data_IF_021599589969
#
_entry.id   IF_021599589969
#
_cell.length_a   1.000
_cell.length_b   1.000
_cell.length_c   1.000
_cell.angle_alpha   90.00
_cell.angle_beta   90.00
_cell.angle_gamma   90.00
#
_symmetry.space_group_name_H-M   'P 1'
#
loop_
_entity.id
_entity.type
_entity.pdbx_description
1 polymer ?
#
# COMPACT_ATOMS: atom_id res chain seq x y z
N UNK A 1 -15.26 -7.82 -16.19
CA UNK A 1 -14.21 -7.75 -16.34
C UNK A 1 -14.11 -6.00 -15.25
N UNK A 2 -13.17 -6.39 -14.08
CA UNK A 2 -13.27 -5.29 -13.21
C UNK A 2 -12.76 -3.85 -13.43
N UNK A 3 -13.41 -2.67 -13.77
CA UNK A 3 -12.43 -1.65 -14.25
C UNK A 3 -11.45 -1.22 -13.30
N UNK A 4 -10.35 -2.09 -12.97
CA UNK A 4 -8.89 -1.79 -12.05
C UNK A 4 -8.80 -0.37 -12.43
N UNK A 5 -8.45 0.10 -13.44
CA UNK A 5 -8.03 1.49 -13.81
C UNK A 5 -8.65 2.47 -14.21
N UNK A 6 -10.03 2.21 -13.90
CA UNK A 6 -11.16 3.73 -13.63
C UNK A 6 -11.95 3.96 -12.51
N UNK A 7 -11.49 3.28 -11.31
CA UNK A 7 -12.13 3.42 -9.84
C UNK A 7 -10.17 4.31 -9.11
N UNK A 8 -10.63 4.59 -8.15
CA UNK A 8 -9.79 4.54 -7.14
C UNK A 8 -9.05 3.96 -6.77
N UNK A 9 -7.78 4.25 -5.50
CA UNK A 9 -6.88 3.19 -5.59
C UNK A 9 -7.24 2.00 -4.43
N UNK A 10 -8.45 1.94 -4.17
CA UNK A 10 -8.79 1.10 -3.39
C UNK A 10 -8.86 -0.47 -4.03
N UNK A 11 -9.72 -0.55 -4.85
CA UNK A 11 -9.97 -1.83 -6.01
C UNK A 11 -8.18 -1.94 -6.18
N UNK A 12 -7.39 -1.13 -6.94
CA UNK A 12 -6.36 -1.48 -6.90
C UNK A 12 -5.15 -1.73 -5.95
N UNK A 13 -5.47 -1.54 -4.97
CA UNK A 13 -4.74 -2.26 -3.92
C UNK A 13 -5.06 -3.16 -3.12
N UNK A 14 -6.40 -3.82 -3.38
CA UNK A 14 -7.42 -4.78 -2.91
C UNK A 14 -7.20 -5.86 -3.87
N UNK A 15 -6.54 -5.76 -5.63
CA UNK A 15 -6.48 -6.74 -6.16
C UNK A 15 -5.04 -6.83 -6.00
N UNK A 16 -3.77 -6.05 -5.55
CA UNK A 16 -2.67 -6.43 -5.05
C UNK A 16 -2.50 -6.75 -4.40
N UNK A 17 -3.11 -6.83 -3.00
CA UNK A 17 -2.84 -7.70 -2.04
C UNK A 17 -3.92 -9.56 -2.42
N UNK A 18 -4.55 -9.48 -3.53
CA UNK A 18 -4.73 -10.74 -3.66
C UNK A 18 -3.73 -11.48 -4.66
N UNK A 19 -2.94 -10.70 -5.50
CA UNK A 19 -1.55 -10.77 -5.34
C UNK A 19 -0.60 -11.63 -5.06
N UNK A 20 0.13 -10.65 -4.01
CA UNK A 20 0.32 -10.97 -2.75
C UNK A 20 0.11 -12.03 -1.94
N UNK A 21 -1.38 -12.39 -1.59
CA UNK A 21 -1.71 -13.73 -0.86
C UNK A 21 -1.34 -14.75 -1.41
N UNK A 22 -1.59 -14.77 -2.87
CA UNK A 22 -1.29 -16.19 -3.64
C UNK A 22 -0.04 -16.89 -3.17
N UNK A 23 1.49 -16.15 -2.76
CA UNK A 23 2.48 -16.13 -2.31
C UNK A 23 2.65 -15.94 -1.14
N UNK A 24 2.31 -15.19 -0.47
CA UNK A 24 2.35 -15.09 1.22
C UNK A 24 0.76 -15.32 1.76
N UNK A 25 0.65 -15.99 2.22
CA UNK A 25 -0.99 -16.56 2.82
C UNK A 25 -1.17 -15.82 4.31
N UNK A 26 0.31 -15.48 4.70
CA UNK A 26 -0.01 -14.48 6.06
C UNK A 26 -0.28 -13.30 5.59
N UNK A 27 -0.25 -12.46 4.64
CA UNK A 27 -0.79 -11.33 3.98
C UNK A 27 -1.69 -11.18 4.18
N UNK A 28 -2.90 -11.71 4.30
CA UNK A 28 -4.43 -11.37 4.28
C UNK A 28 -4.92 -11.10 5.80
N UNK A 29 -3.94 -12.12 6.96
CA UNK A 29 -4.13 -11.69 8.09
C UNK A 29 -3.08 -10.51 8.45
N UNK A 30 -2.06 -10.13 8.12
CA UNK A 30 -1.77 -8.58 8.43
C UNK A 30 -2.27 -7.50 8.05
N UNK A 31 -2.92 -7.65 6.81
CA UNK A 31 -3.95 -6.78 6.10
C UNK A 31 -4.90 -6.49 7.16
N UNK A 32 -5.85 -7.17 7.54
CA UNK A 32 -6.48 -7.71 8.30
C UNK A 32 -6.40 -7.16 9.86
N UNK A 33 -5.71 -7.46 10.20
CA UNK A 33 -5.28 -7.19 11.75
C UNK A 33 -4.79 -5.38 11.18
N UNK A 34 -3.99 -4.57 10.61
CA UNK A 34 -3.53 -3.59 10.47
C UNK A 34 -4.93 -2.82 10.40
N UNK A 35 -5.98 -2.79 9.47
CA UNK A 35 -7.85 -2.47 9.42
C UNK A 35 -8.31 -2.70 10.24
N UNK A 36 -7.93 -3.87 11.25
CA UNK A 36 -8.40 -3.69 12.85
C UNK A 36 -8.02 -2.48 13.42
N UNK A 37 -6.36 -2.59 14.13
CA UNK A 37 -6.25 -1.81 14.92
C UNK A 37 -6.08 -0.29 14.27
N UNK A 38 -6.41 0.07 12.98
CA UNK A 38 -6.44 1.15 12.14
C UNK A 38 -7.69 1.90 12.85
N UNK A 39 -8.66 1.01 12.66
CA UNK A 39 -10.12 1.43 13.03
C UNK A 39 -10.51 1.62 14.46
N UNK A 40 -9.63 0.74 15.60
CA UNK A 40 -9.60 0.77 17.19
C UNK A 40 -8.58 2.70 17.29
N UNK A 41 -7.45 2.58 16.39
CA UNK A 41 -7.23 4.13 16.51
C UNK A 41 -7.52 4.79 16.24
N UNK A 42 -8.34 4.59 14.95
CA UNK A 42 -9.27 6.59 14.89
C UNK A 42 -10.39 6.20 15.68
N UNK A 43 -11.17 5.45 16.26
CA UNK A 43 -11.98 5.69 17.53
C UNK A 43 -11.77 5.74 18.60
N UNK A 44 -10.50 5.39 18.96
CA UNK A 44 -10.04 6.29 20.05
C UNK A 44 -10.03 7.90 19.81
N UNK A 45 -9.18 8.12 19.27
CA UNK A 45 -9.46 9.64 18.68
C UNK A 45 -9.92 10.46 18.46
N UNK A 46 -11.22 9.83 17.65
CA UNK A 46 -13.12 10.81 17.99
C UNK A 46 -13.50 11.09 18.59
N UNK A 47 -13.58 10.11 19.98
CA UNK A 47 -14.08 9.71 21.20
C UNK A 47 -13.07 10.91 22.17
N UNK A 48 -12.21 11.36 21.45
CA UNK A 48 -11.68 12.10 22.62
C UNK A 48 -10.98 11.43 23.78
N UNK A 49 -10.78 10.45 23.76
CA UNK A 49 -9.83 9.90 24.83
C UNK A 49 -8.31 10.00 24.46
N UNK A 50 -7.69 10.38 25.41
CA UNK A 50 -6.43 10.75 25.38
C UNK A 50 -5.02 9.86 25.95
N UNK A 51 -5.51 8.64 26.62
CA UNK A 51 -4.61 7.73 26.80
C UNK A 51 -3.53 7.43 25.43
N UNK A 52 -2.45 8.16 26.05
CA UNK A 52 -1.10 8.22 25.36
C UNK A 52 -0.90 6.56 25.26
N UNK A 53 -0.55 5.93 26.14
CA UNK A 53 0.00 4.38 26.43
C UNK A 53 -0.62 3.20 25.12
N UNK A 54 -2.20 3.89 25.42
CA UNK A 54 -2.82 2.52 24.36
C UNK A 54 -2.32 3.24 23.02
N UNK A 55 -2.88 4.56 22.45
CA UNK A 55 -2.61 5.14 21.29
C UNK A 55 -0.82 4.51 20.97
N UNK A 56 0.08 4.67 21.90
CA UNK A 56 1.64 4.58 21.41
C UNK A 56 1.35 3.08 21.43
N UNK A 57 0.99 2.04 21.79
CA UNK A 57 0.66 0.40 21.42
C UNK A 57 0.24 0.19 20.45
N UNK A 58 -1.07 0.84 20.20
CA UNK A 58 -1.52 0.60 18.71
C UNK A 58 -0.98 0.97 17.50
N UNK A 59 0.04 2.21 17.64
CA UNK A 59 0.88 2.72 16.42
C UNK A 59 2.32 2.16 16.56
N UNK A 60 2.78 1.55 17.16
CA UNK A 60 3.72 0.47 17.13
C UNK A 60 3.08 -1.10 16.47
N UNK A 61 2.49 -1.51 17.12
CA UNK A 61 1.62 -2.53 16.18
C UNK A 61 1.73 -2.19 14.89
N UNK A 62 0.71 -1.37 14.49
CA UNK A 62 0.34 -0.61 13.28
C UNK A 62 1.44 -0.40 12.12
N UNK A 63 2.36 0.02 12.60
CA UNK A 63 4.07 -0.01 12.17
C UNK A 63 4.79 -0.86 11.78
N UNK A 64 4.97 -1.78 12.58
CA UNK A 64 5.56 -2.86 12.21
C UNK A 64 4.57 -4.09 11.27
N UNK A 65 3.59 -4.18 11.39
CA UNK A 65 2.19 -4.51 10.28
C UNK A 65 2.19 -4.05 9.39
N UNK A 66 2.69 -2.83 8.90
CA UNK A 66 2.46 -1.69 7.88
C UNK A 66 3.57 -1.77 7.10
N UNK A 67 4.52 -2.35 7.69
CA UNK A 67 5.89 -2.36 6.85
C UNK A 67 6.30 -3.96 6.53
N UNK A 68 5.59 -4.99 7.13
CA UNK A 68 5.58 -6.14 6.66
C UNK A 68 4.55 -6.16 5.18
N UNK A 69 3.47 -5.47 5.20
CA UNK A 69 2.54 -5.45 4.21
C UNK A 69 3.29 -5.04 3.10
N UNK A 70 4.04 -3.75 3.46
CA UNK A 70 4.61 -2.86 2.59
C UNK A 70 5.94 -3.33 1.34
N UNK A 71 6.56 -4.28 2.77
CA UNK A 71 7.85 -5.02 1.86
C UNK A 71 7.02 -6.03 1.15
N UNK A 72 6.08 -7.14 2.28
CA UNK A 72 5.57 -8.03 0.86
C UNK A 72 4.92 -7.35 -0.74
N UNK A 73 4.16 -6.34 -0.69
CA UNK A 73 3.71 -5.67 -2.22
C UNK A 73 4.81 -5.78 -2.97
N UNK A 74 6.34 -4.95 -2.16
CA UNK A 74 7.57 -4.53 -2.82
C UNK A 74 7.61 -5.58 -3.74
N UNK A 75 8.47 -6.66 -2.88
CA UNK A 75 8.57 -8.12 -3.32
C UNK A 75 8.13 -8.69 -4.53
N UNK A 76 6.54 -8.97 -4.56
CA UNK A 76 5.52 -9.47 -5.79
C UNK A 76 5.59 -8.10 -6.70
N UNK A 77 5.77 -6.81 -6.43
CA UNK A 77 5.95 -5.89 -7.27
C UNK A 77 7.40 -5.87 -8.50
N UNK A 78 8.19 -6.19 -7.51
CA UNK A 78 9.88 -6.31 -8.36
C UNK A 78 9.79 -7.97 -9.00
N UNK A 79 9.47 -9.06 -8.71
CA UNK A 79 8.79 -10.36 -8.96
C UNK A 79 8.15 -10.05 -10.39
N UNK A 80 6.99 -9.46 -10.16
CA UNK A 80 5.98 -9.35 -11.57
C UNK A 80 6.97 -8.50 -12.48
N UNK A 81 7.88 -7.59 -12.55
CA UNK A 81 8.27 -6.42 -13.46
C UNK A 81 9.72 -7.18 -14.12
N UNK A 82 10.22 -8.15 -13.06
CA UNK A 82 11.11 -9.24 -13.89
C UNK A 82 10.40 -10.21 -14.88
N UNK A 83 9.45 -10.78 -14.06
CA UNK A 83 8.63 -11.53 -15.23
C UNK A 83 8.49 -10.74 -16.49
N UNK A 84 7.96 -9.82 -16.16
CA UNK A 84 7.19 -8.63 -17.31
C UNK A 84 8.35 -8.26 -18.69
N UNK A 85 9.31 -8.42 -17.89
CA UNK A 85 10.58 -7.77 -18.50
C UNK A 85 11.18 -8.64 -19.62
N UNK A 86 10.88 -9.75 -19.43
CA UNK A 86 11.48 -11.30 -20.09
C UNK A 86 10.46 -11.62 -20.99
N UNK A 87 9.31 -11.38 -21.14
CA UNK A 87 8.25 -11.30 -22.23
C UNK A 87 8.60 -10.89 -23.20
N UNK A 88 8.24 -11.84 -24.06
CA UNK A 88 8.67 -10.79 -25.66
C UNK A 88 7.47 -10.17 -26.20
N UNK A 89 7.79 -8.97 -26.44
CA UNK A 89 6.97 -8.02 -26.74
C UNK A 89 5.66 -7.83 -27.82
N UNK A 90 6.09 -8.71 -28.22
CA UNK A 90 4.54 -8.93 -28.99
C UNK A 90 3.14 -9.47 -28.82
N UNK A 91 3.03 -10.14 -27.46
CA UNK A 91 1.86 -10.36 -27.29
C UNK A 91 1.07 -9.50 -25.98
N UNK A 92 1.74 -9.09 -25.26
CA UNK A 92 1.01 -7.99 -24.40
C UNK A 92 1.91 -6.79 -24.34
N UNK A 93 1.19 -6.12 -24.06
CA UNK A 93 1.42 -4.78 -23.51
C UNK A 93 2.94 -4.22 -22.83
N UNK A 94 4.06 -3.90 -23.04
CA UNK A 94 4.61 -4.22 -21.70
C UNK A 94 4.56 -2.69 -20.67
N UNK A 95 4.96 -3.42 -20.12
CA UNK A 95 4.26 -2.95 -18.99
C UNK A 95 5.00 -2.44 -17.99
N UNK A 96 5.13 -1.18 -16.90
CA UNK A 96 6.16 -1.00 -15.41
C UNK A 96 5.11 -0.94 -14.41
N UNK A 97 4.90 -1.65 -13.48
CA UNK A 97 4.50 -1.84 -12.11
C UNK A 97 4.84 -0.92 -10.79
N UNK A 98 4.54 0.19 -10.50
CA UNK A 98 4.77 1.08 -9.52
C UNK A 98 4.32 0.50 -8.27
N UNK A 99 4.82 0.82 -6.97
CA UNK A 99 3.51 1.23 -5.90
C UNK A 99 4.17 2.96 -5.54
N UNK A 100 2.94 3.39 -5.03
CA UNK A 100 2.90 4.82 -4.71
C UNK A 100 2.12 5.15 -3.39
N UNK A 101 3.04 4.57 -2.18
CA UNK A 101 2.66 4.07 -0.93
C UNK A 101 4.12 5.48 -0.38
N UNK A 102 3.92 5.94 1.32
CA UNK A 102 4.83 6.44 1.92
C UNK A 102 5.81 5.16 2.87
N UNK A 103 5.35 4.06 3.11
CA UNK A 103 5.99 2.81 3.96
C UNK A 103 7.13 2.24 2.64
N UNK A 104 6.03 2.14 1.10
CA UNK A 104 7.04 1.28 0.76
C UNK A 104 8.24 2.39 0.12
N UNK A 105 8.25 3.93 0.09
CA UNK A 105 9.41 4.73 -0.15
C UNK A 105 10.34 4.71 1.14
N UNK A 106 9.92 4.53 2.34
CA UNK A 106 10.37 4.54 3.25
C UNK A 106 11.65 3.50 2.68
N UNK A 107 11.27 2.19 2.74
CA UNK A 107 11.68 0.75 2.54
C UNK A 107 12.70 0.93 1.48
N UNK A 108 13.06 1.82 0.46
CA UNK A 108 13.84 2.25 -0.49
C UNK A 108 15.36 2.81 0.08
N UNK A 109 14.86 3.37 1.23
CA UNK A 109 16.26 3.94 1.93
C UNK A 109 16.71 3.79 2.71
N UNK A 110 15.87 2.81 3.88
CA UNK A 110 15.91 2.51 5.31
C UNK A 110 15.95 0.84 5.54
N UNK A 111 16.34 0.50 6.48
CA UNK A 111 16.40 -0.83 6.84
C UNK A 111 14.86 -0.84 7.54
N UNK A 112 13.79 -2.20 7.63
CA UNK A 112 12.48 -2.49 7.71
C UNK A 112 12.86 -2.10 9.12
N UNK A 113 13.86 -2.33 10.81
CA UNK A 113 13.28 -1.55 11.20
C UNK A 113 13.41 0.08 12.01
N UNK A 114 14.34 0.51 10.83
CA UNK A 114 14.31 2.08 11.18
C UNK A 114 12.65 2.73 10.59
N UNK A 115 12.70 1.91 9.17
CA UNK A 115 11.26 2.46 8.98
C UNK A 115 9.92 1.94 10.27
N UNK A 116 10.04 0.87 10.84
CA UNK A 116 8.64 0.78 11.97
C UNK A 116 8.67 2.03 12.80
N UNK A 117 10.29 2.34 13.06
CA UNK A 117 10.14 3.00 14.07
C UNK A 117 9.73 4.96 13.41
N UNK A 118 10.22 4.51 12.44
CA UNK A 118 9.80 6.35 11.92
C UNK A 118 8.47 6.23 11.42
N UNK A 119 7.70 5.00 11.25
CA UNK A 119 6.00 4.92 10.77
C UNK A 119 5.82 4.88 12.11
N UNK A 120 5.84 4.72 13.00
CA UNK A 120 5.17 4.97 14.31
C UNK A 120 5.12 6.39 14.37
N UNK A 121 6.62 6.73 14.29
CA UNK A 121 6.74 8.58 14.40
C UNK A 121 5.17 9.12 13.46
N UNK A 122 5.68 8.99 12.49
CA UNK A 122 4.53 9.25 11.96
C UNK A 122 3.06 9.27 11.85
N UNK A 123 2.68 7.42 12.01
CA UNK A 123 1.04 7.69 12.80
C UNK A 123 0.90 8.89 13.94
N UNK A 124 1.79 8.72 14.99
CA UNK A 124 1.77 9.48 16.39
C UNK A 124 1.46 11.06 15.62
N UNK A 125 2.22 11.44 14.77
CA UNK A 125 2.51 13.05 14.20
C UNK A 125 0.92 13.18 13.53
N UNK A 126 0.62 12.27 13.13
CA UNK A 126 -0.90 12.23 12.46
C UNK A 126 -2.47 12.05 13.33
N UNK A 127 -2.25 12.21 14.79
CA UNK A 127 -3.16 11.70 15.45
C UNK A 127 -4.24 13.20 15.29
N UNK A 128 -3.38 14.32 14.90
CA UNK A 128 -4.10 15.97 14.98
C UNK A 128 -5.00 15.50 13.84
N UNK A 129 -4.63 15.25 12.83
CA UNK A 129 -5.49 15.46 10.81
C UNK A 129 -6.54 14.23 11.17
N UNK A 130 -6.72 13.13 12.13
CA UNK A 130 -7.73 12.61 12.73
C UNK A 130 -9.04 13.19 13.02
N UNK A 131 -8.58 14.13 13.53
CA UNK A 131 -9.35 15.28 14.55
C UNK A 131 -10.36 15.99 13.68
N UNK A 132 -9.18 16.47 12.37
CA UNK A 132 -9.74 17.83 11.77
C UNK A 132 -10.01 17.43 10.56
N UNK A 133 -9.00 16.43 9.30
CA UNK A 133 -9.22 16.49 8.29
C UNK A 133 -9.00 15.05 7.80
N UNK A 134 -9.27 13.90 8.48
CA UNK A 134 -9.72 12.39 8.20
C UNK A 134 -8.22 12.04 7.57
N UNK A 135 -7.46 13.00 6.75
CA UNK A 135 -6.06 12.61 5.69
C UNK A 135 -5.28 12.48 6.55
N UNK A 136 -5.41 10.49 6.72
CA UNK A 136 -4.03 9.56 7.52
C UNK A 136 -3.32 9.26 6.51
N UNK A 137 -2.18 9.18 6.04
CA UNK A 137 -1.11 8.85 5.48
C UNK A 137 -0.25 6.99 5.74
N UNK A 138 -0.60 5.80 5.18
CA UNK A 138 -0.19 4.96 5.38
C UNK A 138 -0.65 3.97 4.55
N UNK A 139 0.09 2.44 4.75
CA UNK A 139 -0.11 1.48 3.97
C UNK A 139 -1.63 1.45 3.56
N UNK A 140 -2.46 1.69 3.92
CA UNK A 140 -3.95 1.70 3.51
C UNK A 140 -4.04 3.06 2.63
N UNK A 141 -3.50 3.87 2.35
CA UNK A 141 -3.08 4.67 1.25
C UNK A 141 -2.57 4.18 0.08
N UNK A 142 -1.67 3.73 -0.07
CA UNK A 142 -0.52 2.99 -1.39
C UNK A 142 -1.22 2.72 -2.32
N UNK A 143 -1.21 3.14 -3.44
CA UNK A 143 -1.97 3.13 -4.61
C UNK A 143 -0.67 1.97 -6.02
N UNK A 144 -1.33 1.29 -6.10
CA UNK A 144 -0.80 0.12 -7.24
C UNK A 144 -1.02 0.93 -8.88
N UNK A 145 0.38 1.22 -9.42
CA UNK A 145 -0.07 1.74 -10.78
C UNK A 145 0.59 1.23 -11.34
N UNK A 146 0.13 1.20 -12.69
CA UNK A 146 0.75 0.59 -14.22
C UNK A 146 1.02 1.33 -15.35
N UNK A 147 2.13 1.93 -15.74
CA UNK A 147 2.61 2.39 -17.15
C UNK A 147 2.97 1.79 -17.83
N UNK A 148 2.29 1.80 -18.95
CA UNK A 148 2.50 1.19 -20.30
C UNK A 148 4.09 2.07 -20.91
N UNK A 149 5.25 1.19 -21.15
CA UNK A 149 6.69 1.53 -21.27
C UNK A 149 6.22 2.55 -23.00
N UNK A 150 6.13 1.92 -23.67
CA UNK A 150 6.49 2.14 -25.14
C UNK A 150 5.84 3.76 -25.37
N UNK A 151 4.34 4.20 -24.52
CA UNK A 151 3.90 5.04 -24.99
C UNK A 151 4.07 6.28 -23.29
N UNK A 152 4.75 5.82 -22.42
CA UNK A 152 5.46 6.59 -21.34
C UNK A 152 4.31 6.84 -20.50
N UNK A 153 2.63 6.16 -20.46
CA UNK A 153 1.57 7.06 -20.11
C UNK A 153 0.65 5.96 -19.08
N UNK A 154 0.37 6.73 -17.81
CA UNK A 154 -0.65 6.25 -17.19
C UNK A 154 -1.50 4.86 -17.88
N UNK A 155 -1.50 3.63 -17.28
CA UNK A 155 -2.61 3.01 -18.20
C UNK A 155 -4.22 3.51 -18.08
N UNK A 156 -4.57 4.18 -17.05
CA UNK A 156 -5.41 5.33 -17.13
C UNK A 156 -6.09 5.96 -17.86
N UNK A 157 -4.75 5.85 -18.58
CA UNK A 157 -5.01 7.25 -19.61
C UNK A 157 -4.88 6.48 -21.58
N UNK A 158 -4.73 4.85 -21.41
CA UNK A 158 -4.35 4.05 -22.58
C UNK A 158 -5.87 4.27 -22.78
N UNK A 159 -6.40 3.07 -24.22
CA UNK A 159 -7.47 2.63 -24.78
C UNK A 159 -8.21 1.27 -24.38
N UNK A 160 -8.84 1.44 -24.21
CA UNK A 160 -9.72 0.54 -23.45
C UNK A 160 -9.31 -1.29 -23.97
N UNK A 161 -8.65 -0.90 -25.38
CA UNK A 161 -8.17 -2.34 -25.96
C UNK A 161 -6.95 -2.14 -25.14
N UNK A 162 -5.84 -1.61 -24.84
CA UNK A 162 -4.55 -1.94 -24.20
C UNK A 162 -4.65 -1.93 -22.47
N UNK A 163 -5.80 -1.63 -22.38
CA UNK A 163 -5.65 -2.21 -20.95
C UNK A 163 -6.39 -3.26 -20.38
N UNK A 164 -7.02 -4.08 -21.51
CA UNK A 164 -7.15 -5.36 -21.22
C UNK A 164 -5.46 -6.47 -21.44
#
# INVERSE_FOLDING_TARGET
MDRLFRGGSQPRRSFLDRLVYAFDVEHAKRTSNFEHLYKQWYQLLKSGQTDNFWLTSLEEEMAGLGVAIAAARREQIAKLNTFIDHEPDDVFPNVKLELDGTVEKMLDNMPALDVEEAYAAKLKSQRRNVLYNDNVDGVNRTDFKVYYKKKRMPAELCSTGEQK
#
